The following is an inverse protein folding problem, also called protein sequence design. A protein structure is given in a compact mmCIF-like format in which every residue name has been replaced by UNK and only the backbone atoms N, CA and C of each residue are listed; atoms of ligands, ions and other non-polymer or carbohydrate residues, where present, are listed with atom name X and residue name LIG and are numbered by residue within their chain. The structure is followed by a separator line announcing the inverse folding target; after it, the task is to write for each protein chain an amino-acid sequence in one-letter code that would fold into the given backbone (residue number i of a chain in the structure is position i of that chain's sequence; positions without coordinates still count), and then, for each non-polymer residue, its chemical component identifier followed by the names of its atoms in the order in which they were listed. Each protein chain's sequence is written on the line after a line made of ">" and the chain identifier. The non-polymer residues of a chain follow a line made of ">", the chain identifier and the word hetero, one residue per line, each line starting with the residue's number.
data_IF_563877635936
#
_entry.id   IF_563877635936
#
_cell.length_a   1.000
_cell.length_b   1.000
_cell.length_c   1.000
_cell.angle_alpha   90.00
_cell.angle_beta   90.00
_cell.angle_gamma   90.00
#
_symmetry.space_group_name_H-M   'P 1'
#
loop_
_entity.id
_entity.type
_entity.pdbx_description
1 polymer ?
#
# COMPACT_ATOMS: atom_id res chain seq x y z
N UNK A 1 50.88 8.02 -0.13
CA UNK A 1 50.16 8.90 -0.13
C UNK A 1 49.00 9.15 -0.06
N UNK A 2 48.29 9.34 1.21
CA UNK A 2 46.72 9.57 1.58
C UNK A 2 46.00 10.88 0.64
N UNK A 3 44.96 10.13 0.13
CA UNK A 3 43.68 10.78 -0.49
C UNK A 3 43.53 12.31 -0.08
N UNK A 4 44.01 13.88 -0.60
CA UNK A 4 43.57 14.66 -0.22
C UNK A 4 41.97 15.01 0.59
N UNK A 5 41.16 14.24 -0.01
CA UNK A 5 40.01 14.50 -0.33
C UNK A 5 39.52 13.57 1.19
N UNK A 6 38.38 14.13 2.01
CA UNK A 6 37.82 13.13 2.90
C UNK A 6 36.62 12.23 2.02
N UNK A 7 36.34 10.83 2.91
CA UNK A 7 35.76 10.05 2.44
C UNK A 7 34.49 10.56 2.31
N UNK A 8 33.41 9.92 1.55
CA UNK A 8 32.29 10.64 1.40
C UNK A 8 31.64 9.91 2.86
N UNK A 9 30.63 10.94 3.11
CA UNK A 9 30.39 10.40 4.74
C UNK A 9 29.07 9.08 4.41
N UNK A 10 29.18 8.21 5.34
CA UNK A 10 28.12 7.23 5.38
C UNK A 10 26.83 7.25 4.83
N UNK A 11 26.27 8.53 5.45
CA UNK A 11 24.98 8.86 4.68
C UNK A 11 24.91 9.07 2.83
N UNK A 12 25.94 9.08 2.28
CA UNK A 12 25.97 9.50 0.83
C UNK A 12 26.48 8.24 0.17
N UNK A 13 26.84 7.33 0.99
CA UNK A 13 27.26 6.06 0.41
C UNK A 13 25.96 5.12 -0.26
N UNK A 14 26.20 5.08 -1.42
CA UNK A 14 24.83 4.02 -1.89
C UNK A 14 25.19 2.82 -1.62
N UNK A 15 24.14 2.16 -0.67
CA UNK A 15 23.89 0.62 -0.40
C UNK A 15 22.61 -0.30 -1.40
N UNK A 16 22.56 -1.66 -0.98
CA UNK A 16 20.96 -2.10 -1.10
C UNK A 16 20.32 -1.89 0.13
N UNK A 17 18.55 -1.98 0.26
CA UNK A 17 17.69 -1.76 0.96
C UNK A 17 18.05 -2.69 2.44
N UNK A 18 18.73 -2.32 3.60
CA UNK A 18 18.27 -2.62 4.64
C UNK A 18 17.50 -3.94 4.96
N UNK A 19 18.07 -4.79 5.48
CA UNK A 19 17.50 -6.22 5.47
C UNK A 19 16.34 -6.32 6.32
N UNK A 20 16.22 -5.30 7.52
CA UNK A 20 14.77 -4.96 8.26
C UNK A 20 14.26 -4.07 7.68
N UNK A 21 14.48 -3.76 6.97
CA UNK A 21 13.20 -2.41 6.23
C UNK A 21 12.68 -3.65 5.07
N UNK A 22 13.47 -3.96 4.28
CA UNK A 22 12.93 -5.61 3.50
C UNK A 22 12.18 -6.31 4.04
N UNK A 23 12.40 -6.85 5.06
CA UNK A 23 11.38 -7.88 5.84
C UNK A 23 10.33 -6.90 6.53
N UNK A 24 10.17 -5.95 6.80
CA UNK A 24 9.29 -5.19 7.07
C UNK A 24 8.27 -4.91 6.07
N UNK A 25 8.86 -4.46 5.01
CA UNK A 25 7.81 -4.36 3.57
C UNK A 25 7.17 -5.30 3.61
N UNK A 26 7.67 -6.68 3.37
CA UNK A 26 7.00 -8.16 3.20
C UNK A 26 6.14 -8.41 4.12
N UNK A 27 5.90 -8.36 5.34
CA UNK A 27 5.31 -8.15 6.65
C UNK A 27 3.72 -6.97 6.51
N UNK A 28 4.73 -6.34 6.53
CA UNK A 28 3.16 -5.52 5.73
C UNK A 28 2.37 -5.89 4.64
N UNK A 29 3.43 -6.29 3.49
CA UNK A 29 2.23 -7.32 2.86
C UNK A 29 1.68 -7.97 3.00
N UNK A 30 1.99 -9.39 3.83
CA UNK A 30 1.16 -10.08 4.63
C UNK A 30 -0.60 -9.65 5.42
N UNK A 31 0.04 -8.43 6.32
CA UNK A 31 -0.74 -7.93 6.86
C UNK A 31 -2.08 -7.45 6.23
N UNK A 32 -1.49 -6.93 4.91
CA UNK A 32 -2.95 -6.75 4.07
C UNK A 32 -3.50 -7.73 3.39
N UNK A 33 -2.99 -8.84 3.06
CA UNK A 33 -3.71 -10.17 2.87
C UNK A 33 -4.22 -10.57 4.03
N UNK A 34 -3.85 -10.41 5.16
CA UNK A 34 -4.98 -10.24 6.21
C UNK A 34 -5.83 -9.90 6.43
N UNK A 35 -5.92 -8.73 6.26
CA UNK A 35 -7.03 -7.43 6.04
C UNK A 35 -7.73 -7.69 4.66
N UNK A 36 -7.13 -8.43 3.57
CA UNK A 36 -8.04 -8.75 2.28
C UNK A 36 -9.02 -10.09 2.59
N UNK A 37 -8.36 -11.05 3.35
CA UNK A 37 -9.66 -12.07 3.86
C UNK A 37 -10.47 -11.38 4.72
N UNK A 38 -10.09 -10.63 5.82
CA UNK A 38 -11.48 -9.86 6.64
C UNK A 38 -12.22 -9.21 5.68
N UNK A 39 -11.91 -8.64 4.72
CA UNK A 39 -12.73 -7.43 3.65
C UNK A 39 -13.33 -8.81 3.19
N UNK A 40 -12.55 -9.82 2.81
CA UNK A 40 -13.62 -10.70 2.04
C UNK A 40 -14.90 -11.68 2.37
N UNK A 41 -14.19 -11.64 3.57
CA UNK A 41 -15.66 -12.20 4.72
C UNK A 41 -16.56 -11.27 4.82
N UNK A 42 -16.18 -10.08 4.54
CA UNK A 42 -17.97 -9.08 4.87
C UNK A 42 -18.37 -8.48 3.47
N UNK A 43 -17.57 -8.96 2.26
CA UNK A 43 -17.92 -9.12 0.94
C UNK A 43 -19.15 -10.32 0.80
N UNK A 44 -19.06 -11.58 0.96
CA UNK A 44 -19.30 -12.76 1.07
C UNK A 44 -20.61 -12.73 1.80
N UNK A 45 -20.41 -12.55 3.27
CA UNK A 45 -21.64 -11.72 3.96
C UNK A 45 -22.87 -10.88 3.39
N UNK A 46 -22.29 -10.00 2.76
CA UNK A 46 -22.79 -9.06 1.85
C UNK A 46 -23.79 -9.72 0.35
N UNK A 47 -22.54 -10.67 0.50
CA UNK A 47 -23.94 -11.10 -0.97
C UNK A 47 -24.56 -12.33 -0.60
N UNK A 48 -24.59 -12.34 0.77
CA UNK A 48 -25.51 -13.85 0.93
C UNK A 48 -26.68 -12.83 1.95
N UNK A 49 -26.59 -11.75 2.37
CA UNK A 49 -27.21 -10.98 3.51
C UNK A 49 -27.52 -11.85 4.89
N UNK A 50 -26.75 -12.83 4.99
CA UNK A 50 -26.68 -13.75 6.53
C UNK A 50 -24.90 -14.17 6.43
N UNK A 51 -24.67 -14.10 7.99
CA UNK A 51 -23.19 -14.54 8.70
C UNK A 51 -23.46 -16.27 8.60
N UNK A 52 -23.05 -16.56 7.93
CA UNK A 52 -23.20 -18.29 7.85
C UNK A 52 -21.70 -18.95 8.01
N UNK A 53 -21.57 -19.74 9.50
CA UNK A 53 -20.30 -20.44 9.84
C UNK A 53 -20.69 -21.95 10.23
N UNK A 54 -21.60 -22.27 9.29
CA UNK A 54 -21.98 -23.90 9.35
C UNK A 54 -20.80 -24.88 9.26
N UNK A 55 -20.78 -25.80 10.10
CA UNK A 55 -22.07 -26.36 11.40
C UNK A 55 -21.56 -25.46 12.58
N UNK A 56 -20.98 -24.42 12.93
CA UNK A 56 -20.54 -23.66 14.24
C UNK A 56 -21.48 -23.11 14.69
N UNK A 57 -22.12 -21.84 13.98
CA UNK A 57 -23.52 -21.72 14.43
C UNK A 57 -24.64 -21.23 13.40
N UNK A 58 -25.95 -21.21 14.11
CA UNK A 58 -27.00 -21.09 13.13
C UNK A 58 -26.38 -19.94 12.09
N UNK A 59 -27.43 -19.69 11.18
CA UNK A 59 -26.97 -18.31 9.89
C UNK A 59 -27.74 -17.27 10.14
N UNK A 60 -27.25 -16.28 10.90
CA UNK A 60 -27.92 -15.14 11.55
C UNK A 60 -27.97 -13.82 9.92
N UNK A 61 -29.21 -13.32 10.04
CA UNK A 61 -29.60 -12.13 9.11
C UNK A 61 -28.62 -11.15 9.50
N UNK A 62 -27.90 -10.35 8.35
CA UNK A 62 -27.18 -9.31 8.34
C UNK A 62 -27.49 -8.55 7.37
N UNK A 63 -27.57 -7.17 7.29
CA UNK A 63 -27.74 -6.06 6.47
C UNK A 63 -26.15 -5.73 6.20
N UNK A 64 -25.02 -6.01 5.73
CA UNK A 64 -23.63 -5.21 5.76
C UNK A 64 -24.07 -4.04 4.33
N UNK A 65 -23.70 -3.15 4.74
CA UNK A 65 -24.09 -1.45 3.62
C UNK A 65 -23.02 -1.93 2.26
N UNK A 66 -22.98 -0.79 1.56
CA UNK A 66 -22.34 -1.17 0.49
C UNK A 66 -22.34 -1.55 -0.54
N UNK A 67 -22.11 -1.51 -1.94
CA UNK A 67 -22.57 -2.52 -3.05
C UNK A 67 -21.04 -3.41 -3.33
N UNK A 68 -21.77 -4.31 -4.28
CA UNK A 68 -21.14 -5.20 -4.68
C UNK A 68 -19.82 -5.09 -4.69
N UNK A 69 -19.56 -3.97 -5.87
CA UNK A 69 -18.66 -3.31 -6.74
C UNK A 69 -17.67 -2.68 -5.98
N UNK A 70 -18.21 -1.75 -4.78
CA UNK A 70 -16.88 -1.34 -3.64
C UNK A 70 -16.46 -2.25 -3.11
N UNK A 71 -17.61 -3.36 -2.24
CA UNK A 71 -16.95 -4.40 -1.53
C UNK A 71 -15.25 -4.97 -2.40
N UNK A 72 -16.00 -5.74 -3.92
CA UNK A 72 -15.20 -6.14 -4.68
C UNK A 72 -13.51 -5.45 -4.47
N UNK A 73 -13.99 -4.18 -4.81
CA UNK A 73 -12.49 -2.82 -5.32
C UNK A 73 -11.58 -2.96 -4.11
N UNK A 74 -12.22 -3.05 -2.60
CA UNK A 74 -11.73 -2.88 -1.50
C UNK A 74 -10.62 -4.41 -1.54
N UNK A 75 -11.38 -5.79 -1.98
CA UNK A 75 -10.95 -6.51 -1.71
C UNK A 75 -9.49 -7.08 -2.56
N UNK A 76 -9.94 -6.66 -3.71
CA UNK A 76 -8.65 -6.83 -5.02
C UNK A 76 -7.91 -5.40 -5.01
N UNK A 77 -8.40 -4.03 -4.17
CA UNK A 77 -6.96 -3.21 -3.63
C UNK A 77 -5.93 -3.70 -2.62
N UNK A 78 -6.79 -4.74 -1.69
CA UNK A 78 -5.91 -4.97 -0.22
C UNK A 78 -5.16 -5.91 -0.58
N UNK A 79 -5.51 -7.36 -2.00
CA UNK A 79 -4.40 -7.67 -2.48
C UNK A 79 -3.29 -7.19 -3.10
N UNK A 80 -3.83 -6.70 -4.40
CA UNK A 80 -2.91 -5.81 -4.74
C UNK A 80 -1.60 -4.78 -4.00
N UNK A 81 -2.08 -4.07 -3.61
CA UNK A 81 -1.16 -3.11 -2.74
C UNK A 81 -0.15 -4.28 -1.68
N UNK A 82 -0.96 -5.72 -1.29
CA UNK A 82 -0.35 -6.55 -0.11
C UNK A 82 0.83 -7.13 -1.15
N UNK A 83 0.48 -7.74 -2.56
CA UNK A 83 1.89 -7.87 -3.51
C UNK A 83 2.86 -7.15 -3.88
N UNK A 84 2.49 -5.44 -4.17
CA UNK A 84 3.10 -4.68 -4.27
C UNK A 84 4.36 -4.67 -2.95
N UNK A 85 3.64 -4.64 -1.59
CA UNK A 85 5.06 -4.71 -0.76
C UNK A 85 5.91 -5.79 -0.56
N UNK A 86 4.76 -6.55 -1.00
CA UNK A 86 5.79 -8.32 -0.84
C UNK A 86 6.59 -8.01 -2.26
N UNK A 87 6.80 -7.89 -3.27
CA UNK A 87 7.69 -7.81 -4.01
C UNK A 87 8.50 -7.13 -3.91
N UNK A 88 7.98 -5.53 -3.35
CA UNK A 88 9.68 -4.51 -3.08
C UNK A 88 10.31 -4.67 -2.01
N UNK A 89 9.82 -5.75 -0.90
CA UNK A 89 10.62 -6.07 -0.15
C UNK A 89 11.39 -7.05 -0.80
N UNK A 90 10.86 -8.46 -1.48
CA UNK A 90 11.87 -8.93 -2.16
C UNK A 90 13.00 -8.28 -3.25
N UNK A 91 12.40 -7.62 -4.07
CA UNK A 91 13.56 -6.25 -4.66
C UNK A 91 13.94 -5.66 -4.27
N UNK A 92 14.25 -5.21 -3.26
CA UNK A 92 14.35 -3.99 -1.91
C UNK A 92 16.11 -4.31 -2.32
N UNK A 93 16.56 -5.34 -2.47
CA UNK A 93 17.69 -5.56 -3.01
C UNK A 93 19.01 -5.06 -4.33
N UNK A 94 17.66 -4.63 -5.04
CA UNK A 94 18.36 -4.13 -6.51
C UNK A 94 18.19 -2.14 -6.56
N UNK A 95 17.77 -1.95 -5.02
CA UNK A 95 17.48 -0.70 -5.23
C UNK A 95 18.74 -0.13 -4.27
N UNK A 96 19.86 0.46 -5.40
CA UNK A 96 20.80 0.74 -4.58
C UNK A 96 20.93 2.61 -4.48
N UNK A 97 20.35 2.91 -3.59
CA UNK A 97 20.23 4.48 -2.72
C UNK A 97 20.78 4.57 -1.52
N UNK A 98 20.85 6.11 -1.29
CA UNK A 98 21.46 6.50 0.33
C UNK A 98 20.36 6.04 1.12
N UNK A 99 21.31 6.57 2.55
CA UNK A 99 20.36 5.83 3.92
C UNK A 99 19.19 6.50 3.95
N UNK A 100 18.88 8.02 3.31
CA UNK A 100 17.89 8.88 3.87
C UNK A 100 16.73 8.30 2.80
N UNK A 101 17.34 8.31 1.16
CA UNK A 101 16.07 8.03 0.43
C UNK A 101 15.76 6.28 0.43
N UNK A 102 16.72 5.36 1.40
CA UNK A 102 15.95 4.43 1.36
C UNK A 102 14.82 4.33 2.73
N UNK A 103 15.06 5.49 3.21
CA UNK A 103 14.16 5.38 4.54
C UNK A 103 12.99 6.04 4.02
N UNK A 104 12.91 7.27 2.72
CA UNK A 104 11.71 8.09 2.35
C UNK A 104 11.16 7.01 1.61
N UNK A 105 11.83 6.25 0.62
CA UNK A 105 11.26 4.85 -0.62
C UNK A 105 10.07 3.96 0.22
N UNK A 106 10.61 3.59 1.68
CA UNK A 106 10.15 2.73 2.52
C UNK A 106 8.79 3.05 3.59
N UNK A 107 8.75 5.12 3.88
CA UNK A 107 7.50 4.91 4.28
C UNK A 107 6.69 5.83 2.83
N UNK A 108 7.03 6.13 1.62
CA UNK A 108 6.22 6.16 0.63
C UNK A 108 5.56 5.01 0.15
N UNK A 109 6.13 3.69 0.33
CA UNK A 109 5.30 2.21 0.08
C UNK A 109 4.51 1.92 1.04
N UNK A 110 4.90 2.46 2.26
CA UNK A 110 3.93 2.18 3.67
C UNK A 110 2.22 3.17 3.46
N UNK A 111 2.98 4.31 3.48
CA UNK A 111 1.87 4.95 2.95
C UNK A 111 0.65 4.94 1.72
N UNK A 112 2.07 4.60 0.73
CA UNK A 112 0.70 4.39 -0.54
C UNK A 112 -0.07 3.19 -0.32
N UNK A 113 0.13 2.22 0.19
CA UNK A 113 -0.51 0.76 0.26
C UNK A 113 -1.42 0.83 0.98
N UNK A 114 -1.47 1.63 2.50
CA UNK A 114 -2.10 1.16 3.36
C UNK A 114 -3.06 2.53 3.23
N UNK A 115 -2.65 3.71 3.12
CA UNK A 115 -3.95 4.85 2.28
C UNK A 115 -4.78 4.55 1.67
N UNK A 116 -4.23 3.81 0.66
CA UNK A 116 -5.05 3.79 -0.73
C UNK A 116 -6.45 2.70 -0.08
N UNK A 117 -5.67 1.65 0.68
CA UNK A 117 -6.75 0.39 0.71
C UNK A 117 -7.66 0.83 1.57
N UNK A 118 -7.04 1.41 2.85
CA UNK A 118 -8.19 1.38 4.12
C UNK A 118 -9.25 2.46 3.77
N UNK A 119 -9.08 3.58 3.24
CA UNK A 119 -9.89 4.57 2.76
C UNK A 119 -11.26 3.88 1.81
N UNK A 120 -10.62 2.92 1.06
CA UNK A 120 -11.50 2.34 -0.24
C UNK A 120 -12.27 1.42 0.82
N UNK A 121 -11.99 0.78 1.82
CA UNK A 121 -13.05 -0.14 2.90
C UNK A 121 -14.14 0.72 3.60
N UNK A 122 -13.67 2.12 4.23
CA UNK A 122 -14.50 3.22 4.63
C UNK A 122 -15.60 3.65 3.29
N UNK A 123 -14.51 3.56 1.90
CA UNK A 123 -16.01 4.16 1.35
C UNK A 123 -16.80 3.02 0.62
N UNK A 124 -16.19 1.78 0.84
CA UNK A 124 -17.53 0.71 0.57
C UNK A 124 -18.61 0.84 1.76
N UNK A 125 -18.50 1.25 3.65
CA UNK A 125 -19.18 0.39 3.95
C UNK A 125 -20.44 2.44 4.20
N UNK A 126 -19.53 3.30 3.91
CA UNK A 126 -20.17 4.47 3.93
C UNK A 126 -20.78 5.19 2.79
N UNK A 127 -21.01 4.51 1.63
CA UNK A 127 -21.29 4.51 0.22
C UNK A 127 -20.77 5.56 -0.33
N UNK A 128 -19.52 6.14 -0.07
CA UNK A 128 -19.15 7.60 -0.41
C UNK A 128 -17.97 6.41 -1.95
N UNK A 129 -16.84 7.77 -2.10
CA UNK A 129 -16.22 7.62 -3.26
C UNK A 129 -15.12 8.25 -3.11
N UNK A 130 -15.08 9.01 -2.37
CA UNK A 130 -13.74 10.12 -2.01
C UNK A 130 -13.15 11.08 -3.43
N UNK A 131 -13.90 10.94 -4.51
CA UNK A 131 -12.83 11.10 -5.73
C UNK A 131 -12.99 12.85 -5.90
N UNK A 132 -14.07 13.49 -5.47
CA UNK A 132 -14.14 14.62 -5.81
C UNK A 132 -14.71 15.29 -4.07
N UNK A 133 -14.03 16.77 -3.78
CA UNK A 133 -14.51 17.43 -2.57
C UNK A 133 -16.01 17.33 -3.08
N UNK A 134 -16.90 17.61 -1.75
CA UNK A 134 -18.05 17.93 -2.25
C UNK A 134 -18.78 16.57 -3.13
N UNK A 135 -18.75 15.57 -3.20
CA UNK A 135 -18.99 14.38 -3.61
C UNK A 135 -18.77 14.38 -4.86
N UNK A 136 -18.95 15.49 -5.69
CA UNK A 136 -19.29 15.31 -7.52
C UNK A 136 -20.34 14.98 -7.89
N UNK A 137 -20.22 13.96 -9.17
CA UNK A 137 -21.15 12.95 -9.23
C UNK A 137 -21.31 11.92 -8.18
N UNK A 138 -20.66 11.50 -6.81
CA UNK A 138 -21.26 10.83 -6.14
C UNK A 138 -22.17 11.16 -4.67
N UNK A 139 -22.10 10.42 -3.39
CA UNK A 139 -22.92 10.85 -2.83
C UNK A 139 -21.68 12.19 -2.08
N UNK A 140 -22.31 12.93 -1.73
CA UNK A 140 -21.42 14.17 -1.09
C UNK A 140 -21.65 13.71 0.91
N UNK A 141 -21.01 14.72 1.28
CA UNK A 141 -20.89 14.59 2.98
C UNK A 141 -19.68 14.70 3.58
N UNK A 142 -19.77 15.04 4.82
CA UNK A 142 -18.14 15.09 5.64
C UNK A 142 -17.57 14.18 5.17
N UNK A 143 -18.08 12.73 5.56
CA UNK A 143 -17.40 11.50 5.24
C UNK A 143 -16.37 11.35 3.85
N UNK A 144 -17.18 11.68 2.94
CA UNK A 144 -16.48 11.67 1.52
C UNK A 144 -15.33 13.07 1.40
N UNK A 145 -15.55 13.84 1.87
CA UNK A 145 -14.92 15.21 1.96
C UNK A 145 -13.34 14.59 2.67
N UNK A 146 -13.67 14.63 3.86
CA UNK A 146 -12.62 13.48 5.13
C UNK A 146 -11.43 12.53 4.03
N UNK A 147 -12.47 11.53 3.30
CA UNK A 147 -11.45 10.38 2.90
C UNK A 147 -11.06 10.82 1.46
N UNK A 148 -11.81 11.88 1.01
CA UNK A 148 -10.56 12.71 0.03
C UNK A 148 -9.78 13.32 0.07
N UNK A 149 -9.60 14.02 1.02
CA UNK A 149 -8.48 14.63 1.45
C UNK A 149 -7.54 13.35 2.17
N UNK A 150 -7.58 12.94 2.99
CA UNK A 150 -6.48 11.02 2.97
C UNK A 150 -6.41 10.84 1.95
N UNK A 151 -6.76 10.85 0.70
CA UNK A 151 -6.12 10.37 -0.69
C UNK A 151 -5.35 11.12 -1.14
N UNK A 152 -4.96 11.69 -0.96
CA UNK A 152 -4.03 13.14 -1.33
C UNK A 152 -2.21 12.62 -0.74
N UNK A 153 -1.90 12.06 0.63
CA UNK A 153 -0.46 11.47 0.87
C UNK A 153 -0.43 10.43 0.22
N UNK A 154 -1.27 9.36 -0.09
CA UNK A 154 -0.57 8.59 -0.91
C UNK A 154 -0.50 8.87 -2.44
N UNK A 155 -1.26 9.20 -3.09
CA UNK A 155 -1.04 9.86 -4.54
C UNK A 155 0.21 10.48 -4.62
N UNK A 156 0.88 11.41 -3.31
CA UNK A 156 2.54 11.94 -3.54
C UNK A 156 3.27 11.01 -3.15
N UNK A 157 3.03 9.93 -1.77
CA UNK A 157 3.65 9.12 -1.91
C UNK A 157 4.21 8.40 -2.93
N UNK A 158 3.23 7.50 -3.70
CA UNK A 158 3.40 6.83 -4.84
C UNK A 158 4.36 7.24 -5.90
N UNK A 159 4.50 8.83 -6.18
CA UNK A 159 5.27 8.81 -7.28
C UNK A 159 6.79 9.39 -6.92
N UNK A 160 6.96 10.13 -5.71
CA UNK A 160 8.19 9.65 -4.52
C UNK A 160 8.82 8.12 -4.39
N UNK A 161 7.24 7.34 -4.19
CA UNK A 161 8.27 5.94 -4.07
C UNK A 161 9.12 5.05 -5.61
N UNK A 162 7.83 5.67 -6.88
CA UNK A 162 8.28 5.33 -8.15
C UNK A 162 9.47 5.96 -8.39
N UNK A 163 9.70 7.15 -8.67
CA UNK A 163 10.53 7.96 -8.94
C UNK A 163 12.23 7.59 -7.97
N UNK A 164 12.12 6.91 -6.68
CA UNK A 164 13.22 5.98 -5.94
C UNK A 164 13.23 4.99 -6.53
N UNK A 165 12.50 4.13 -6.69
CA UNK A 165 12.28 2.48 -7.34
C UNK A 165 13.05 3.07 -8.83
N UNK A 166 13.02 3.99 -9.50
CA UNK A 166 13.55 3.66 -10.99
C UNK A 166 14.85 4.39 -10.90
N UNK A 167 15.15 5.32 -10.14
CA UNK A 167 16.38 5.77 -9.74
C UNK A 167 17.64 4.51 -8.95
N UNK A 168 16.91 4.09 -8.26
CA UNK A 168 18.11 3.04 -7.42
C UNK A 168 18.09 1.83 -8.36
N UNK A 169 17.16 0.91 -8.98
CA UNK A 169 17.54 -0.13 -9.96
C UNK A 169 18.09 0.36 -11.26
N UNK A 170 17.94 1.67 -11.77
CA UNK A 170 19.39 1.97 -12.76
C UNK A 170 20.42 2.16 -12.24
N UNK A 171 20.74 2.73 -10.71
CA UNK A 171 22.23 2.86 -10.45
C UNK A 171 22.31 1.28 -10.44
N UNK A 172 21.59 0.38 -9.69
CA UNK A 172 22.12 -1.29 -9.74
C UNK A 172 22.35 -1.80 -10.53
N UNK A 173 21.39 -1.29 -11.97
CA UNK A 173 22.30 -1.61 -13.38
C UNK A 173 23.40 -1.16 -13.69
N UNK A 174 23.34 0.08 -13.74
CA UNK A 174 24.88 0.66 -14.40
C UNK A 174 26.15 0.18 -13.33
N UNK A 175 26.05 -0.45 -12.36
CA UNK A 175 27.24 -1.38 -11.44
C UNK A 175 27.38 -2.28 -12.07
N UNK A 176 26.30 -3.26 -12.53
CA UNK A 176 26.96 -4.58 -13.17
C UNK A 176 27.82 -4.41 -14.44
N UNK A 177 28.81 -5.36 -14.13
CA UNK A 177 29.43 -5.88 -15.07
C UNK A 177 29.16 -5.74 -16.76
N UNK A 178 29.75 -4.58 -17.34
CA UNK A 178 29.15 -5.11 -19.02
C UNK A 178 29.88 -6.51 -19.57
N UNK A 179 28.36 -7.66 -19.80
CA UNK A 179 28.47 -8.41 -20.58
C UNK A 179 29.21 -8.81 -22.13
#
# INVERSE_FOLDING_TARGET
>A
RPSPFPAPSESKRMTEMPERRRALLFLNGIALFCFAVFVGWHWFFALLGEIVLWPAIPAIDIQIPGDERAWRMVHMEAITQGLLLMALGLGGRFLHLSAPQHRIFFWSAIVTTWLFTLPTYFHALLGTRGLAFGGGPFKPGLANDILYLIGWPPVVAVHVMLALAIVGVWKYVKALPSS
#
